data_IF_908978814982
#
_entry.id   IF_908978814982
#
_cell.length_a   1.000
_cell.length_b   1.000
_cell.length_c   1.000
_cell.angle_alpha   90.00
_cell.angle_beta   90.00
_cell.angle_gamma   90.00
#
_symmetry.space_group_name_H-M   'P 1'
#
loop_
_entity.id
_entity.type
_entity.pdbx_description
1 polymer ?
#
# COMPACT_ATOMS: atom_id res chain seq x y z
N UNK A 1 -25.79 -28.62 16.08
CA UNK A 1 -27.84 -29.20 16.17
C UNK A 1 -27.93 -30.19 15.19
N UNK A 2 -27.55 -31.22 14.36
CA UNK A 2 -27.90 -31.83 13.54
C UNK A 2 -28.33 -33.45 13.97
N UNK A 3 -30.07 -33.96 14.15
CA UNK A 3 -30.52 -35.08 14.59
C UNK A 3 -29.74 -36.46 14.12
N UNK A 4 -29.41 -37.58 14.90
CA UNK A 4 -29.28 -38.78 14.58
C UNK A 4 -30.79 -39.47 14.06
N UNK A 5 -31.00 -40.67 12.98
CA UNK A 5 -31.96 -40.80 12.53
C UNK A 5 -31.97 -42.12 14.03
N UNK A 6 -33.44 -43.03 13.87
CA UNK A 6 -34.26 -44.08 14.98
C UNK A 6 -33.60 -45.56 14.81
N UNK A 7 -33.02 -45.87 16.14
CA UNK A 7 -33.01 -47.38 16.25
C UNK A 7 -34.36 -47.64 16.43
N UNK A 8 -35.11 -48.90 15.50
CA UNK A 8 -36.00 -49.51 15.16
C UNK A 8 -35.28 -50.68 15.70
N UNK A 9 -36.33 -51.74 16.73
CA UNK A 9 -35.98 -52.84 17.46
C UNK A 9 -37.00 -54.18 16.66
N UNK A 10 -36.32 -55.15 16.79
CA UNK A 10 -36.88 -56.92 17.20
C UNK A 10 -38.18 -56.94 16.02
N UNK A 11 -38.07 -58.09 15.69
CA UNK A 11 -38.01 -59.59 16.30
C UNK A 11 -39.28 -60.54 16.70
N UNK A 12 -39.36 -61.32 15.51
CA UNK A 12 -40.79 -62.27 15.59
C UNK A 12 -40.07 -63.66 15.15
N UNK A 13 -39.71 -64.27 15.94
CA UNK A 13 -39.68 -65.70 16.02
C UNK A 13 -41.13 -66.91 15.24
N UNK A 14 -41.10 -67.45 14.41
CA UNK A 14 -42.13 -68.35 14.07
C UNK A 14 -41.29 -69.55 13.60
N UNK A 15 -41.82 -71.11 14.17
CA UNK A 15 -40.95 -72.24 13.47
C UNK A 15 -42.34 -72.62 12.74
N UNK A 16 -41.44 -73.72 11.59
CA UNK A 16 -42.57 -74.27 10.64
C UNK A 16 -41.32 -75.29 9.55
N UNK A 17 -41.64 -76.64 9.58
CA UNK A 17 -41.44 -77.73 8.69
C UNK A 17 -40.18 -78.13 8.35
N UNK A 18 -39.21 -79.11 8.55
CA UNK A 18 -38.61 -79.38 7.67
C UNK A 18 -39.15 -80.44 6.66
N UNK A 19 -38.77 -79.92 5.27
CA UNK A 19 -39.31 -80.92 4.38
C UNK A 19 -38.98 -80.39 3.05
N UNK A 20 -38.85 -79.25 2.52
CA UNK A 20 -39.33 -78.45 1.28
C UNK A 20 -37.67 -77.83 1.04
N UNK A 21 -37.01 -77.84 2.29
CA UNK A 21 -35.35 -76.62 2.01
C UNK A 21 -34.38 -77.12 1.73
N UNK A 22 -34.33 -78.11 0.63
CA UNK A 22 -32.98 -78.55 0.26
C UNK A 22 -32.74 -77.74 -1.04
N UNK A 23 -34.33 -77.72 -1.89
CA UNK A 23 -34.13 -77.17 -3.38
C UNK A 23 -34.61 -75.35 -3.22
N UNK A 24 -35.16 -74.85 -2.34
CA UNK A 24 -35.03 -73.73 -2.24
C UNK A 24 -34.03 -72.45 -1.87
N UNK A 25 -32.89 -73.76 -1.02
CA UNK A 25 -31.05 -73.49 -0.91
C UNK A 25 -31.13 -72.97 -2.16
N UNK A 26 -30.67 -74.13 -3.30
CA UNK A 26 -29.95 -73.89 -3.99
C UNK A 26 -30.36 -73.14 -4.92
N UNK A 27 -32.03 -72.91 -5.38
CA UNK A 27 -32.42 -71.22 -5.84
C UNK A 27 -32.08 -69.74 -5.06
N UNK A 28 -32.04 -70.20 -3.79
CA UNK A 28 -31.68 -68.75 -3.01
C UNK A 28 -29.83 -68.35 -3.11
N UNK A 29 -28.96 -69.35 -3.58
CA UNK A 29 -27.77 -69.56 -3.74
C UNK A 29 -27.41 -68.83 -5.40
N UNK A 30 -28.06 -68.77 -6.26
CA UNK A 30 -28.31 -68.24 -7.44
C UNK A 30 -28.68 -66.76 -7.56
N UNK A 31 -29.61 -66.14 -6.55
CA UNK A 31 -30.37 -65.15 -6.37
C UNK A 31 -29.29 -64.27 -5.38
N UNK A 32 -28.45 -64.87 -4.54
CA UNK A 32 -27.35 -64.83 -3.68
C UNK A 32 -26.07 -63.76 -4.93
N UNK A 33 -25.97 -64.78 -5.49
CA UNK A 33 -24.63 -64.40 -6.81
C UNK A 33 -24.92 -63.21 -8.13
N UNK A 34 -26.58 -63.05 -8.23
CA UNK A 34 -27.02 -61.98 -8.82
C UNK A 34 -26.99 -60.99 -7.51
N UNK A 35 -27.34 -61.12 -6.68
CA UNK A 35 -27.20 -59.70 -5.17
C UNK A 35 -25.95 -58.58 -5.53
N UNK A 36 -24.37 -59.93 -5.65
CA UNK A 36 -23.24 -59.69 -5.92
C UNK A 36 -23.10 -58.95 -7.31
N UNK A 37 -23.81 -59.35 -8.40
CA UNK A 37 -23.17 -58.34 -9.78
C UNK A 37 -23.97 -57.22 -9.93
N UNK A 38 -25.78 -56.96 -9.20
CA UNK A 38 -25.76 -55.87 -8.87
C UNK A 38 -25.32 -55.03 -8.05
N UNK A 39 -24.76 -55.54 -6.82
CA UNK A 39 -23.27 -54.63 -6.02
C UNK A 39 -22.11 -54.05 -6.81
N UNK A 40 -21.88 -54.38 -7.59
CA UNK A 40 -20.65 -54.74 -8.34
C UNK A 40 -20.72 -53.62 -9.59
N UNK A 41 -22.07 -53.60 -9.86
CA UNK A 41 -22.52 -52.72 -11.20
C UNK A 41 -22.71 -51.06 -10.33
N UNK A 42 -23.34 -51.12 -8.99
CA UNK A 42 -23.84 -50.17 -8.55
C UNK A 42 -22.74 -48.92 -8.10
N UNK A 43 -21.53 -49.98 -7.40
CA UNK A 43 -19.94 -49.28 -6.87
C UNK A 43 -19.76 -48.86 -8.32
N UNK A 44 -19.78 -49.84 -9.65
CA UNK A 44 -19.33 -48.78 -10.69
C UNK A 44 -19.93 -47.80 -10.94
N UNK A 45 -20.92 -47.74 -11.18
CA UNK A 45 -21.75 -46.46 -11.12
C UNK A 45 -21.47 -45.44 -10.04
N UNK A 46 -21.23 -45.60 -9.30
CA UNK A 46 -21.13 -44.88 -7.84
C UNK A 46 -19.98 -44.30 -8.11
N UNK A 47 -19.15 -44.97 -8.59
CA UNK A 47 -17.28 -44.41 -8.95
C UNK A 47 -17.01 -43.44 -10.14
N UNK A 48 -17.95 -43.86 -11.12
CA UNK A 48 -17.95 -43.17 -12.11
C UNK A 48 -18.67 -41.59 -12.15
N UNK A 49 -19.81 -41.62 -11.26
CA UNK A 49 -20.22 -40.07 -10.83
C UNK A 49 -19.55 -39.45 -9.77
N UNK A 50 -18.75 -40.35 -8.89
CA UNK A 50 -17.64 -39.63 -7.53
C UNK A 50 -16.76 -38.65 -8.42
N UNK A 51 -15.93 -40.09 -9.70
CA UNK A 51 -14.96 -39.12 -10.33
C UNK A 51 -15.63 -38.05 -11.10
N UNK A 52 -16.80 -37.83 -11.57
CA UNK A 52 -17.23 -36.50 -12.45
C UNK A 52 -17.15 -35.37 -11.38
N UNK A 53 -18.07 -36.01 -10.53
CA UNK A 53 -17.88 -34.57 -9.56
C UNK A 53 -17.06 -34.16 -8.69
N UNK A 54 -15.82 -34.90 -9.10
CA UNK A 54 -14.32 -34.77 -8.25
C UNK A 54 -13.44 -34.06 -9.46
N UNK A 55 -13.68 -34.17 -10.55
CA UNK A 55 -13.82 -33.35 -11.73
C UNK A 55 -14.18 -32.23 -11.74
N UNK A 56 -15.25 -31.76 -11.70
CA UNK A 56 -15.85 -30.44 -11.84
C UNK A 56 -15.61 -29.52 -10.42
N UNK A 57 -15.16 -30.09 -9.15
CA UNK A 57 -14.97 -29.58 -8.04
C UNK A 57 -13.76 -29.01 -8.31
N UNK A 58 -12.95 -29.99 -8.87
CA UNK A 58 -11.65 -29.82 -9.37
C UNK A 58 -11.14 -28.27 -10.45
N UNK A 59 -12.35 -28.36 -11.27
CA UNK A 59 -11.84 -27.34 -12.04
C UNK A 59 -12.82 -25.74 -11.93
N UNK A 60 -13.87 -26.21 -10.56
CA UNK A 60 -14.11 -24.98 -9.42
C UNK A 60 -13.54 -24.35 -8.52
N UNK A 61 -12.40 -25.29 -8.03
CA UNK A 61 -11.21 -24.85 -7.69
C UNK A 61 -10.21 -24.36 -7.93
N UNK A 62 -9.94 -24.74 -9.03
CA UNK A 62 -8.85 -24.28 -10.23
C UNK A 62 -9.51 -22.80 -10.23
N UNK A 63 -10.21 -22.68 -10.53
CA UNK A 63 -11.02 -21.41 -10.90
C UNK A 63 -10.89 -20.12 -9.51
N UNK A 64 -11.40 -20.85 -8.58
CA UNK A 64 -11.29 -20.02 -7.15
C UNK A 64 -10.21 -19.83 -7.12
N UNK A 65 -8.56 -20.43 -7.47
CA UNK A 65 -7.43 -20.10 -7.01
C UNK A 65 -6.94 -19.25 -7.86
N UNK A 66 -7.75 -18.96 -9.24
CA UNK A 66 -7.16 -17.89 -10.28
C UNK A 66 -7.81 -16.66 -9.73
N UNK A 67 -9.23 -16.70 -9.20
CA UNK A 67 -9.69 -15.20 -8.59
C UNK A 67 -8.68 -14.79 -7.15
N UNK A 68 -8.45 -15.80 -6.53
CA UNK A 68 -7.55 -15.25 -5.12
C UNK A 68 -6.32 -14.74 -5.51
N UNK A 69 -5.20 -15.56 -6.47
CA UNK A 69 -4.23 -15.25 -6.89
C UNK A 69 -4.45 -13.95 -7.58
N UNK A 70 -5.82 -13.29 -8.37
CA UNK A 70 -5.78 -12.19 -8.96
C UNK A 70 -5.87 -11.41 -7.84
N UNK A 71 -6.92 -11.33 -6.82
CA UNK A 71 -7.10 -10.77 -5.23
C UNK A 71 -6.24 -10.20 -5.09
N UNK A 72 -4.75 -11.25 -4.70
CA UNK A 72 -4.04 -10.91 -3.96
C UNK A 72 -2.89 -10.12 -4.84
N UNK A 73 -2.65 -10.42 -5.78
CA UNK A 73 -1.92 -9.64 -6.63
C UNK A 73 -2.09 -8.14 -6.81
N UNK A 74 -3.52 -7.99 -6.97
CA UNK A 74 -4.55 -6.26 -6.67
C UNK A 74 -4.04 -5.86 -5.34
N UNK A 75 -4.13 -6.23 -4.22
CA UNK A 75 -3.74 -6.07 -2.75
C UNK A 75 -2.57 -5.93 -2.82
N UNK A 76 -1.45 -6.48 -3.28
CA UNK A 76 0.48 -6.39 -3.03
C UNK A 76 0.51 -5.18 -3.82
N UNK A 77 -0.25 -4.99 -5.40
CA UNK A 77 0.48 -3.39 -6.16
C UNK A 77 -0.27 -2.15 -4.90
N UNK A 78 -1.62 -2.44 -4.25
CA UNK A 78 -2.15 -1.39 -3.60
C UNK A 78 -1.39 -0.78 -2.40
N UNK A 79 -1.29 -1.79 -1.74
CA UNK A 79 -0.53 -2.10 -0.73
C UNK A 79 0.74 -0.95 -1.03
N UNK A 80 1.65 -1.56 -2.04
CA UNK A 80 2.59 -0.58 -1.95
C UNK A 80 2.54 0.71 -2.33
N UNK A 81 1.40 1.05 -3.60
CA UNK A 81 0.55 2.72 -3.51
C UNK A 81 0.31 2.68 -1.94
N UNK A 82 -0.19 2.64 -1.19
CA UNK A 82 -0.57 3.13 -0.34
C UNK A 82 0.28 3.73 0.63
N UNK A 83 1.04 2.51 1.14
CA UNK A 83 2.53 2.57 1.73
C UNK A 83 3.35 4.03 1.11
N UNK A 84 3.61 4.53 -0.01
CA UNK A 84 4.03 5.94 -0.29
C UNK A 84 3.04 6.95 -0.52
N UNK A 85 1.81 6.73 -0.46
CA UNK A 85 0.60 7.78 -0.86
C UNK A 85 0.69 8.31 0.83
N UNK A 86 0.68 7.62 1.77
CA UNK A 86 0.31 7.88 2.85
C UNK A 86 1.80 8.88 3.64
N UNK A 87 2.75 8.43 3.27
CA UNK A 87 3.95 9.36 2.97
C UNK A 87 3.82 10.53 2.37
N UNK A 88 3.23 10.64 1.37
CA UNK A 88 3.39 11.61 0.24
C UNK A 88 2.56 12.31 0.99
N UNK A 89 1.31 12.04 1.88
CA UNK A 89 0.02 12.83 2.19
C UNK A 89 0.87 13.17 3.72
N UNK A 90 1.41 12.72 4.49
CA UNK A 90 2.23 13.63 5.37
C UNK A 90 2.70 14.20 5.38
N UNK A 91 3.54 14.46 4.14
CA UNK A 91 4.50 15.51 3.78
C UNK A 91 3.95 16.86 2.97
N UNK A 92 2.70 16.24 2.51
CA UNK A 92 2.01 17.10 1.69
C UNK A 92 0.91 18.44 2.77
N UNK A 93 0.28 17.55 3.71
CA UNK A 93 0.05 18.15 5.06
C UNK A 93 0.79 19.12 5.60
N UNK A 94 2.42 18.46 6.25
CA UNK A 94 2.77 19.28 6.79
C UNK A 94 3.40 20.96 5.88
N UNK A 95 3.61 20.81 4.75
CA UNK A 95 4.06 21.54 3.95
C UNK A 95 2.26 22.46 3.83
N UNK A 96 1.66 22.43 4.04
CA UNK A 96 0.13 22.67 4.10
C UNK A 96 -0.13 23.51 5.59
N UNK A 97 0.20 23.18 6.35
CA UNK A 97 0.42 23.85 7.93
C UNK A 97 1.50 24.84 7.92
N UNK A 98 2.87 24.47 6.96
CA UNK A 98 3.81 25.66 7.11
C UNK A 98 3.20 27.39 6.47
N UNK A 99 2.80 26.78 5.56
CA UNK A 99 2.24 28.07 4.78
C UNK A 99 1.42 29.22 5.53
N UNK A 100 0.37 28.64 5.95
CA UNK A 100 -0.40 29.43 7.33
C UNK A 100 0.28 30.31 8.26
N UNK A 101 1.44 29.23 8.85
CA UNK A 101 2.27 29.72 9.98
C UNK A 101 3.07 30.66 9.25
N UNK A 102 3.38 30.47 7.93
CA UNK A 102 4.23 32.01 7.56
C UNK A 102 3.35 33.06 7.05
N UNK A 103 2.05 32.95 7.23
CA UNK A 103 1.18 34.19 6.93
C UNK A 103 1.26 34.61 8.18
N UNK A 104 0.67 33.98 8.78
CA UNK A 104 0.24 34.83 10.68
C UNK A 104 2.04 35.26 11.10
N UNK A 105 3.01 34.73 10.54
CA UNK A 105 4.04 35.77 11.46
C UNK A 105 4.11 36.98 10.64
N UNK A 106 3.67 37.23 9.33
CA UNK A 106 3.62 38.00 8.64
C UNK A 106 2.64 39.08 9.00
N UNK A 107 1.42 38.44 9.88
CA UNK A 107 0.23 38.98 10.43
C UNK A 107 0.60 39.85 11.65
N UNK A 108 1.37 39.29 12.47
CA UNK A 108 1.89 39.54 13.67
C UNK A 108 3.01 40.43 13.75
N UNK A 109 3.63 39.98 12.67
CA UNK A 109 5.14 41.31 12.02
C UNK A 109 4.81 42.92 12.69
N UNK A 110 3.44 42.97 12.44
CA UNK A 110 3.47 44.71 12.70
C UNK A 110 4.91 45.91 13.83
N UNK A 111 4.46 44.85 14.72
CA UNK A 111 5.70 45.35 16.03
C UNK A 111 6.81 45.49 15.64
N UNK A 112 7.38 44.23 14.68
CA UNK A 112 8.22 43.63 14.25
C UNK A 112 8.88 44.47 12.72
N UNK A 113 8.44 45.06 12.54
CA UNK A 113 8.44 45.77 11.15
C UNK A 113 10.23 47.07 11.51
N UNK A 114 10.72 46.45 10.21
CA UNK A 114 11.96 47.74 10.43
C UNK A 114 11.36 49.07 10.23
N UNK A 115 11.18 49.91 11.58
CA UNK A 115 11.18 50.90 11.58
C UNK A 115 11.58 52.15 10.43
N UNK A 116 11.10 53.06 10.28
CA UNK A 116 12.06 53.98 9.27
C UNK A 116 13.03 55.37 10.44
N UNK A 117 13.74 55.25 10.30
CA UNK A 117 14.63 56.03 10.35
C UNK A 117 13.80 58.19 11.42
N UNK A 118 12.73 58.22 10.65
CA UNK A 118 11.68 58.99 11.47
C UNK A 118 11.30 58.77 12.85
N UNK A 119 10.97 57.39 12.69
CA UNK A 119 10.18 57.22 13.81
C UNK A 119 11.23 56.37 15.01
N UNK A 120 12.33 55.88 15.05
CA UNK A 120 13.24 55.88 15.69
C UNK A 120 14.59 56.01 15.51
N UNK A 121 15.58 57.18 16.11
CA UNK A 121 16.92 57.40 15.31
C UNK A 121 17.86 56.21 16.00
N UNK A 122 17.61 56.05 17.37
CA UNK A 122 18.46 54.87 18.12
C UNK A 122 17.99 53.40 17.51
N UNK A 123 17.22 53.71 17.19
CA UNK A 123 17.08 51.49 16.64
C UNK A 123 18.20 51.25 15.78
N UNK A 124 18.19 49.92 16.21
CA UNK A 124 19.21 49.34 15.38
C UNK A 124 19.09 49.05 13.82
N UNK A 125 17.94 49.35 13.15
CA UNK A 125 17.24 48.97 11.86
C UNK A 125 17.61 50.05 11.25
N UNK A 126 17.61 51.23 12.09
CA UNK A 126 18.58 52.53 11.09
C UNK A 126 19.76 52.56 11.02
N UNK A 127 20.43 52.03 11.84
CA UNK A 127 22.14 51.98 11.60
C UNK A 127 22.36 50.73 10.76
N UNK A 128 21.35 49.62 10.69
CA UNK A 128 21.64 48.47 10.27
C UNK A 128 20.41 48.08 9.03
N UNK A 129 20.02 49.23 7.71
CA UNK A 129 19.55 48.80 6.60
C UNK A 129 19.13 47.30 6.31
N UNK A 130 20.35 46.88 6.06
CA UNK A 130 20.59 45.42 5.83
C UNK A 130 19.81 44.19 6.42
N UNK A 131 19.37 44.19 7.44
CA UNK A 131 18.93 43.75 8.31
C UNK A 131 17.47 43.94 7.97
N UNK A 132 16.57 44.34 6.68
CA UNK A 132 15.04 44.62 6.36
C UNK A 132 15.25 44.35 5.12
N UNK A 133 16.51 44.26 4.49
CA UNK A 133 16.57 43.56 3.40
C UNK A 133 16.44 42.00 3.34
N UNK A 134 17.55 41.62 4.67
CA UNK A 134 17.26 40.07 4.82
C UNK A 134 16.19 39.31 5.68
N UNK A 135 15.78 40.40 6.30
CA UNK A 135 14.24 39.75 6.88
C UNK A 135 13.00 39.91 5.37
N UNK A 136 12.95 40.76 4.46
CA UNK A 136 12.35 40.46 3.13
C UNK A 136 12.73 39.27 2.80
N UNK A 137 13.64 39.56 2.16
CA UNK A 137 14.13 37.96 1.45
C UNK A 137 13.58 36.50 2.49
N UNK A 138 14.01 36.76 3.51
CA UNK A 138 13.43 35.59 4.42
C UNK A 138 12.16 35.06 4.33
N UNK A 139 11.31 36.26 4.59
CA UNK A 139 9.98 36.32 4.33
C UNK A 139 9.16 35.67 2.82
N UNK A 140 9.94 36.44 1.71
CA UNK A 140 9.67 35.73 0.37
C UNK A 140 9.97 34.76 -0.05
N UNK A 141 11.41 34.15 0.75
CA UNK A 141 11.54 32.66 0.91
C UNK A 141 10.76 31.82 1.42
N UNK A 142 10.44 31.83 2.75
CA UNK A 142 9.02 31.38 3.22
C UNK A 142 7.97 31.10 3.18
N UNK A 143 7.76 32.23 1.85
CA UNK A 143 5.94 31.91 1.26
C UNK A 143 6.57 30.94 -0.40
N UNK A 144 7.59 31.32 -0.80
CA UNK A 144 7.63 30.74 -2.18
C UNK A 144 8.11 29.18 -2.28
N UNK A 145 8.64 28.90 -1.16
CA UNK A 145 9.38 27.74 -1.18
C UNK A 145 8.68 26.59 -0.67
N UNK A 146 7.71 26.86 0.29
CA UNK A 146 6.32 25.71 0.50
C UNK A 146 5.74 25.35 -1.09
N UNK A 147 5.81 26.51 -1.20
CA UNK A 147 4.18 26.65 -2.66
C UNK A 147 5.07 25.51 -3.58
N UNK A 148 6.79 25.64 -4.03
CA UNK A 148 7.48 24.95 -4.80
C UNK A 148 7.58 23.55 -4.37
N UNK A 149 7.05 23.63 -2.89
CA UNK A 149 7.57 22.00 -2.37
C UNK A 149 6.25 21.10 -2.78
N UNK A 150 4.91 22.20 -2.35
CA UNK A 150 3.64 21.27 -2.53
C UNK A 150 3.49 20.78 -3.94
N UNK A 151 3.92 22.05 -5.39
CA UNK A 151 3.72 21.20 -6.49
C UNK A 151 4.51 20.08 -6.75
N UNK A 152 5.61 19.80 -6.66
CA UNK A 152 7.18 18.80 -6.56
C UNK A 152 5.81 17.69 -6.21
N UNK A 153 5.78 17.49 -4.81
CA UNK A 153 4.84 16.28 -4.16
C UNK A 153 3.81 16.53 -5.16
N UNK A 154 2.93 17.25 -5.57
CA UNK A 154 1.27 17.27 -6.21
C UNK A 154 1.84 16.47 -7.41
N UNK A 155 2.82 17.19 -8.17
CA UNK A 155 3.30 16.17 -9.54
C UNK A 155 3.63 14.76 -9.22
N UNK A 156 4.32 14.19 -7.55
CA UNK A 156 4.56 13.21 -7.75
C UNK A 156 3.44 12.15 -7.35
N UNK A 157 2.34 12.58 -6.60
CA UNK A 157 1.18 12.35 -6.66
C UNK A 157 0.16 11.62 -7.64
N UNK A 158 0.45 12.61 -8.86
CA UNK A 158 -0.55 12.66 -9.68
C UNK A 158 0.14 11.29 -11.08
N UNK A 159 1.72 11.26 -10.78
CA UNK A 159 2.28 10.42 -11.43
C UNK A 159 1.78 8.83 -11.05
N UNK A 160 1.96 8.78 -9.52
CA UNK A 160 1.73 7.49 -8.98
C UNK A 160 0.31 6.95 -9.17
N UNK A 161 -0.44 8.22 -9.25
CA UNK A 161 -2.30 7.65 -9.12
C UNK A 161 -2.21 7.56 -10.71
N UNK A 162 -1.35 7.78 -11.81
CA UNK A 162 -1.66 7.44 -13.09
C UNK A 162 -1.22 5.92 -13.34
N UNK A 163 0.19 5.77 -12.91
CA UNK A 163 0.67 4.52 -12.97
C UNK A 163 -0.48 3.19 -12.06
N UNK A 164 -0.93 3.81 -10.97
CA UNK A 164 -1.99 2.96 -10.27
C UNK A 164 -2.97 2.55 -11.04
N UNK A 165 -3.60 3.28 -12.09
CA UNK A 165 -4.57 3.52 -12.54
C UNK A 165 -4.28 2.33 -13.82
N UNK A 166 -2.95 2.69 -14.26
CA UNK A 166 -2.60 1.56 -16.03
C UNK A 166 -2.37 0.48 -15.30
N UNK A 167 -1.66 0.29 -13.90
CA UNK A 167 -1.73 -1.05 -13.84
C UNK A 167 -3.06 -1.73 -13.23
N UNK A 168 -4.00 -1.76 -12.53
CA UNK A 168 -5.00 -2.14 -12.54
C UNK A 168 -5.96 -1.98 -13.91
N UNK A 169 -5.95 -1.60 -14.83
CA UNK A 169 -6.77 -1.20 -15.87
C UNK A 169 -5.65 -2.20 -16.82
N UNK A 170 -4.63 -3.04 -16.80
CA UNK A 170 -3.74 -4.48 -16.93
C UNK A 170 -4.07 -5.93 -16.45
N UNK A 171 -4.27 -5.51 -14.99
CA UNK A 171 -4.80 -6.54 -14.22
C UNK A 171 -6.16 -6.63 -14.44
N UNK A 172 -7.24 -5.98 -15.19
CA UNK A 172 -8.76 -6.50 -15.52
C UNK A 172 -8.54 -6.80 -16.79
N UNK A 173 -7.61 -6.21 -17.61
CA UNK A 173 -7.38 -7.17 -18.99
C UNK A 173 -7.10 -8.45 -18.93
N UNK A 174 -5.97 -8.72 -17.92
CA UNK A 174 -5.00 -10.19 -17.54
C UNK A 174 -6.10 -10.73 -16.77
N UNK A 175 -7.28 -10.27 -15.85
CA UNK A 175 -8.23 -10.93 -15.55
C UNK A 175 -9.65 -11.43 -16.73
N UNK A 176 -9.55 -10.40 -17.88
CA UNK A 176 -11.03 -10.68 -18.97
C UNK A 176 -10.43 -12.06 -19.33
N UNK A 177 -8.99 -12.13 -19.91
CA UNK A 177 -8.27 -12.65 -20.79
C UNK A 177 -8.43 -13.90 -20.13
N UNK A 178 -7.87 -14.48 -18.26
CA UNK A 178 -8.04 -15.57 -17.90
C UNK A 178 -9.59 -16.69 -17.69
N UNK A 179 -10.58 -15.35 -17.76
CA UNK A 179 -12.24 -15.57 -17.31
C UNK A 179 -12.98 -15.83 -18.62
N UNK A 180 -12.42 -15.83 -19.55
CA UNK A 180 -12.71 -16.15 -20.88
C UNK A 180 -12.54 -17.34 -21.08
N UNK A 181 -13.82 -18.43 -21.10
CA UNK A 181 -14.07 -19.92 -21.24
C UNK A 181 -13.47 -20.52 -22.37
N UNK A 182 -12.19 -20.53 -22.58
CA UNK A 182 -11.41 -21.02 -23.48
C UNK A 182 -12.00 -22.43 -24.67
N UNK A 183 -12.94 -21.62 -25.65
CA UNK A 183 -13.79 -21.93 -26.04
C UNK A 183 -14.36 -23.88 -25.38
N UNK A 184 -15.51 -23.51 -24.76
CA UNK A 184 -15.92 -24.78 -24.59
C UNK A 184 -17.32 -25.37 -25.88
N UNK A 185 -16.78 -24.97 -26.72
CA UNK A 185 -17.12 -26.02 -28.30
C UNK A 185 -16.01 -27.01 -28.79
N UNK A 186 -15.24 -27.43 -27.92
CA UNK A 186 -14.87 -28.70 -28.60
C UNK A 186 -15.65 -29.86 -27.53
N UNK A 187 -16.11 -30.80 -27.93
CA UNK A 187 -16.49 -32.16 -27.60
C UNK A 187 -15.19 -32.51 -26.59
N UNK A 188 -14.12 -32.46 -26.08
CA UNK A 188 -13.21 -33.01 -25.92
C UNK A 188 -13.24 -34.42 -25.07
N UNK A 189 -12.74 -35.53 -25.79
CA UNK A 189 -13.43 -36.75 -25.21
C UNK A 189 -12.43 -36.98 -23.96
N UNK A 190 -13.11 -37.03 -22.92
CA UNK A 190 -12.15 -36.97 -22.44
C UNK A 190 -11.83 -38.39 -21.49
N UNK A 191 -10.90 -38.78 -22.10
CA UNK A 191 -10.02 -40.08 -22.35
C UNK A 191 -8.85 -39.62 -21.35
N UNK A 192 -8.76 -40.11 -19.79
CA UNK A 192 -7.61 -40.20 -18.75
C UNK A 192 -6.68 -39.02 -18.93
N UNK A 193 -6.52 -38.20 -20.15
CA UNK A 193 -5.19 -36.97 -19.92
C UNK A 193 -5.69 -35.89 -19.19
N UNK A 194 -7.01 -35.64 -18.80
CA UNK A 194 -7.25 -34.33 -18.83
C UNK A 194 -6.94 -33.57 -17.08
N UNK A 195 -6.59 -34.58 -16.57
CA UNK A 195 -5.71 -33.84 -15.17
C UNK A 195 -4.67 -32.96 -15.09
N UNK A 196 -3.41 -33.39 -16.07
CA UNK A 196 -2.60 -33.49 -16.23
C UNK A 196 -2.35 -31.81 -17.39
N UNK A 197 -3.15 -31.92 -18.16
CA UNK A 197 -3.84 -30.93 -18.81
C UNK A 197 -4.10 -29.94 -18.07
N UNK A 198 -5.03 -30.09 -17.08
CA UNK A 198 -5.65 -28.94 -16.56
C UNK A 198 -4.42 -28.27 -15.19
N UNK A 199 -4.08 -28.98 -15.05
CA UNK A 199 -2.75 -29.05 -13.72
C UNK A 199 -1.93 -27.95 -14.83
N UNK A 200 -0.99 -28.41 -15.89
CA UNK A 200 -0.27 -27.44 -16.91
C UNK A 200 -1.05 -26.66 -17.13
N UNK A 201 -2.48 -26.40 -17.64
CA UNK A 201 -3.26 -24.91 -17.83
C UNK A 201 -3.06 -24.14 -16.22
N UNK A 202 -3.05 -24.75 -14.96
CA UNK A 202 -3.11 -23.83 -13.71
C UNK A 202 -1.49 -23.14 -13.86
N UNK A 203 -0.45 -24.28 -13.73
CA UNK A 203 0.77 -24.00 -13.75
C UNK A 203 0.98 -22.43 -14.73
N UNK A 204 0.24 -22.74 -16.07
CA UNK A 204 0.66 -21.71 -17.08
C UNK A 204 0.50 -20.04 -16.65
N UNK A 205 -0.98 -20.26 -16.31
CA UNK A 205 -1.79 -19.14 -15.32
C UNK A 205 -1.07 -18.63 -14.01
N UNK A 206 -0.60 -19.29 -13.24
CA UNK A 206 0.19 -18.71 -12.00
C UNK A 206 1.34 -18.44 -12.54
N UNK A 207 2.42 -18.88 -13.41
CA UNK A 207 3.74 -18.25 -14.19
C UNK A 207 3.16 -16.94 -14.79
N UNK A 208 2.07 -17.24 -15.27
CA UNK A 208 1.94 -15.75 -16.34
C UNK A 208 1.50 -14.54 -14.97
N UNK A 209 1.35 -15.25 -13.91
CA UNK A 209 0.69 -13.81 -12.84
C UNK A 209 2.19 -13.50 -12.30
N UNK A 210 2.36 -14.80 -11.75
CA UNK A 210 3.61 -14.33 -10.80
C UNK A 210 5.01 -13.46 -11.86
N UNK A 211 4.90 -13.49 -13.42
CA UNK A 211 5.46 -12.65 -13.91
C UNK A 211 4.76 -11.35 -14.00
N UNK A 212 3.90 -10.78 -13.81
CA UNK A 212 3.17 -9.87 -14.20
C UNK A 212 3.31 -9.07 -13.16
N UNK A 213 3.29 -9.59 -11.64
CA UNK A 213 3.61 -9.35 -10.42
C UNK A 213 5.03 -8.93 -10.36
N UNK A 214 5.81 -9.37 -10.53
CA UNK A 214 7.48 -9.46 -10.73
C UNK A 214 7.77 -8.02 -11.87
N UNK A 215 7.06 -7.93 -12.98
CA UNK A 215 7.31 -6.89 -14.05
C UNK A 215 6.65 -5.41 -13.22
N UNK A 216 5.48 -5.45 -12.65
CA UNK A 216 4.98 -4.33 -11.94
C UNK A 216 5.79 -4.07 -11.26
N UNK A 217 6.74 -4.61 -10.19
CA UNK A 217 7.23 -3.95 -9.16
C UNK A 217 8.39 -3.69 -9.43
N UNK A 218 9.16 -4.10 -10.75
CA UNK A 218 10.08 -3.55 -11.79
C UNK A 218 10.00 -1.99 -12.16
N UNK A 219 8.80 -2.13 -12.92
CA UNK A 219 8.36 -1.12 -13.08
C UNK A 219 8.03 0.19 -12.10
N UNK A 220 7.65 -0.32 -11.25
CA UNK A 220 6.95 0.84 -10.07
C UNK A 220 8.51 1.26 -9.45
N UNK A 221 9.66 0.10 -9.31
CA UNK A 221 11.03 0.95 -8.73
C UNK A 221 11.61 1.29 -9.85
N UNK A 222 11.78 1.15 -10.90
CA UNK A 222 12.25 2.04 -12.09
C UNK A 222 11.11 3.89 -11.90
N UNK A 223 9.49 3.59 -11.91
CA UNK A 223 9.35 4.73 -12.00
C UNK A 223 9.74 5.42 -10.63
N UNK A 224 9.50 5.13 -9.54
CA UNK A 224 10.10 5.42 -8.01
C UNK A 224 11.36 6.07 -8.41
N UNK A 225 12.45 5.45 -8.31
CA UNK A 225 13.59 5.43 -8.63
C UNK A 225 14.29 6.69 -9.29
N UNK A 226 13.49 6.68 -10.56
CA UNK A 226 14.20 7.48 -11.49
C UNK A 226 13.15 8.91 -11.76
N UNK A 227 12.16 9.08 -11.28
CA UNK A 227 10.85 10.16 -11.27
C UNK A 227 10.58 10.54 -10.08
N UNK A 228 9.94 9.93 -9.13
CA UNK A 228 9.23 10.25 -8.17
C UNK A 228 10.62 10.15 -6.85
N UNK A 229 11.53 9.47 -6.76
CA UNK A 229 12.72 9.84 -5.65
C UNK A 229 12.85 11.05 -5.66
N UNK A 230 13.52 11.64 -6.70
CA UNK A 230 14.11 13.17 -6.60
C UNK A 230 12.96 13.54 -6.36
N UNK A 231 12.36 13.95 -7.10
CA UNK A 231 11.16 15.04 -6.76
C UNK A 231 11.06 14.95 -5.01
N UNK A 232 10.70 13.75 -4.40
CA UNK A 232 10.58 13.99 -2.91
C UNK A 232 11.41 14.16 -2.26
N UNK A 233 12.79 14.31 -2.64
CA UNK A 233 14.15 14.56 -1.95
C UNK A 233 14.37 16.03 -2.29
N UNK A 234 13.92 16.64 -3.28
CA UNK A 234 14.00 17.80 -3.37
C UNK A 234 12.70 18.67 -2.92
N UNK A 235 11.65 18.17 -2.88
CA UNK A 235 10.67 18.43 -2.10
C UNK A 235 10.82 18.45 -0.29
N UNK A 236 11.62 17.77 0.21
CA UNK A 236 11.83 17.59 1.52
C UNK A 236 12.69 18.53 2.02
N UNK A 237 13.78 18.96 0.83
CA UNK A 237 15.16 19.75 1.24
C UNK A 237 14.32 21.17 1.42
N UNK A 238 13.60 21.11 0.38
CA UNK A 238 12.93 22.65 0.07
C UNK A 238 11.87 23.00 1.47
N UNK A 239 11.30 22.12 1.82
CA UNK A 239 10.33 21.76 3.35
C UNK A 239 11.58 22.27 4.20
N UNK A 240 12.73 21.58 4.70
CA UNK A 240 13.33 21.80 5.42
C UNK A 240 14.00 23.34 5.48
N UNK A 241 14.39 23.85 4.49
CA UNK A 241 14.92 24.97 4.16
C UNK A 241 14.09 26.19 4.15
N UNK A 242 12.62 25.66 3.97
CA UNK A 242 11.63 26.61 4.58
C UNK A 242 11.12 26.73 6.26
N UNK A 243 11.35 25.62 6.67
CA UNK A 243 11.59 25.45 8.23
C UNK A 243 12.34 26.37 9.07
N UNK A 244 13.79 26.20 8.64
CA UNK A 244 14.86 26.52 8.82
C UNK A 244 14.36 28.42 8.78
N UNK A 245 14.49 28.63 7.55
CA UNK A 245 13.73 30.15 7.34
C UNK A 245 12.98 30.71 8.01
N UNK A 246 11.99 30.04 8.55
CA UNK A 246 10.67 30.46 9.36
C UNK A 246 11.65 30.63 11.05
N UNK A 247 12.24 29.41 11.36
CA UNK A 247 12.75 29.60 12.96
C UNK A 247 13.53 30.87 12.77
N UNK A 248 14.55 31.51 11.32
CA UNK A 248 15.25 32.35 11.92
C UNK A 248 14.85 33.30 11.39
N UNK A 249 13.78 33.61 10.68
CA UNK A 249 13.20 34.73 11.21
C UNK A 249 12.46 35.64 11.98
N UNK A 250 11.71 34.22 12.50
CA UNK A 250 10.90 34.49 14.15
C UNK A 250 12.02 34.66 14.84
N UNK A 251 13.06 33.89 15.33
CA UNK A 251 14.54 34.52 16.00
C UNK A 251 14.94 36.03 15.41
N UNK A 252 15.34 36.20 14.63
CA UNK A 252 15.49 37.53 14.06
C UNK A 252 15.02 38.33 14.39
N UNK A 253 13.11 38.16 14.14
CA UNK A 253 12.31 39.23 14.52
C UNK A 253 12.01 39.88 16.26
N UNK A 254 12.29 38.29 17.44
CA UNK A 254 12.59 38.27 18.48
C UNK A 254 14.20 39.19 19.14
N UNK A 255 15.01 38.80 18.46
CA UNK A 255 16.58 39.27 18.66
C UNK A 255 16.62 40.82 18.33
N UNK A 256 15.48 41.28 17.35
CA UNK A 256 15.04 42.73 16.90
C UNK A 256 14.79 43.66 18.06
N UNK A 257 13.67 42.96 18.90
CA UNK A 257 12.58 43.28 19.76
C UNK A 257 13.47 43.40 21.00
N UNK A 258 14.47 42.61 21.30
CA UNK A 258 15.18 42.57 22.61
C UNK A 258 16.42 43.60 22.50
N UNK A 259 17.00 43.99 21.38
CA UNK A 259 17.85 44.78 21.25
C UNK A 259 17.15 46.72 21.25
N UNK A 260 16.28 46.16 21.02
CA UNK A 260 15.27 47.87 20.62
C UNK A 260 14.52 48.37 21.97
N UNK A 261 14.60 47.40 22.78
CA UNK A 261 13.81 47.31 24.28
C UNK A 261 14.76 47.91 25.21
N UNK A 262 15.03 49.53 25.72
CA UNK A 262 15.66 50.29 26.32
C UNK A 262 15.17 49.54 28.07
N UNK A 263 16.28 48.98 28.82
CA UNK A 263 16.85 48.76 30.02
C UNK A 263 17.69 47.91 30.43
N UNK A 264 17.40 47.58 31.58
CA UNK A 264 18.58 47.06 32.85
C UNK A 264 19.16 45.49 32.17
N UNK A 265 18.62 45.28 31.29
CA UNK A 265 18.68 43.69 30.64
C UNK A 265 19.96 43.64 28.97
N UNK A 266 20.74 44.63 29.02
CA UNK A 266 21.36 44.94 27.49
C UNK A 266 22.32 43.26 27.50
N UNK A 267 21.98 41.98 28.16
CA UNK A 267 23.28 40.68 28.17
C UNK A 267 22.17 39.91 27.26
N UNK A 268 20.53 39.82 27.27
CA UNK A 268 19.65 38.94 26.99
C UNK A 268 19.52 38.39 25.77
N UNK A 269 19.77 39.56 24.54
CA UNK A 269 19.91 39.47 23.85
C UNK A 269 20.60 38.78 22.90
N UNK A 270 22.22 39.35 23.47
CA UNK A 270 23.52 38.02 23.20
C UNK A 270 23.14 36.18 23.52
N UNK A 271 22.59 36.46 24.55
CA UNK A 271 22.28 35.23 24.98
C UNK A 271 21.23 34.39 24.27
N UNK A 272 20.12 34.96 23.44
CA UNK A 272 18.96 34.60 22.94
C UNK A 272 19.77 34.05 21.67
N UNK A 273 20.41 35.14 21.04
CA UNK A 273 21.54 34.76 20.08
C UNK A 273 21.84 33.61 19.74
N UNK A 274 22.85 33.33 20.83
CA UNK A 274 23.58 32.32 21.03
C UNK A 274 22.76 31.03 20.97
N UNK A 275 21.72 31.17 21.82
CA UNK A 275 20.84 29.58 21.96
C UNK A 275 20.50 29.81 20.35
N UNK A 276 19.80 30.67 19.84
CA UNK A 276 18.99 30.52 19.08
C UNK A 276 20.16 30.08 17.49
N UNK A 277 21.57 30.57 17.46
CA UNK A 277 22.76 29.87 16.44
C UNK A 277 22.90 28.18 16.37
N UNK A 278 23.03 27.57 18.16
CA UNK A 278 23.01 26.68 18.77
C UNK A 278 22.12 25.94 17.96
N UNK A 279 20.64 26.56 18.22
CA UNK A 279 19.33 25.50 17.34
C UNK A 279 19.51 25.75 16.35
N UNK A 280 19.67 26.41 15.32
CA UNK A 280 19.69 25.99 13.85
C UNK A 280 20.91 25.57 13.54
N UNK A 281 22.46 25.46 14.37
CA UNK A 281 23.13 24.74 14.01
C UNK A 281 23.76 23.30 14.05
N UNK A 282 22.81 23.28 15.31
CA UNK A 282 22.80 21.52 15.54
C UNK A 282 21.99 20.79 14.29
N UNK A 283 21.23 20.92 13.63
CA UNK A 283 20.45 20.19 12.92
C UNK A 283 21.67 19.92 11.41
N UNK A 284 22.21 21.15 11.07
CA UNK A 284 23.05 21.34 10.28
C UNK A 284 24.48 20.59 10.61
N UNK A 285 24.77 20.97 11.62
CA UNK A 285 25.90 19.45 12.19
C UNK A 285 26.01 18.09 11.61
N UNK A 286 24.45 17.50 12.50
CA UNK A 286 24.30 16.33 12.57
C UNK A 286 23.66 16.17 10.92
N UNK A 287 23.62 16.45 9.95
CA UNK A 287 23.48 16.36 8.72
C UNK A 287 25.44 16.49 7.54
N UNK A 288 25.87 17.05 8.25
CA UNK A 288 27.21 17.07 7.91
C UNK A 288 27.91 16.10 8.42
N UNK A 289 27.88 15.98 9.94
CA UNK A 289 28.69 14.68 10.54
C UNK A 289 28.06 13.26 9.83
N UNK A 290 26.60 12.99 9.22
CA UNK A 290 26.52 11.94 8.78
C UNK A 290 26.74 11.87 7.47
N UNK A 291 26.65 12.98 6.68
CA UNK A 291 27.41 12.99 5.13
C UNK A 291 29.02 12.67 5.55
N UNK A 292 29.67 12.85 6.12
CA UNK A 292 31.64 12.98 5.90
C UNK A 292 31.46 11.43 6.74
N UNK A 293 30.90 10.79 7.16
CA UNK A 293 30.61 9.53 7.61
C UNK A 293 30.01 8.70 6.81
N UNK A 294 29.52 8.76 5.76
CA UNK A 294 29.01 8.33 4.46
C UNK A 294 29.95 7.90 3.14
N UNK A 295 30.82 9.30 3.01
CA UNK A 295 31.62 9.55 2.13
C UNK A 295 33.07 9.10 2.74
N UNK A 296 33.30 8.72 3.89
CA UNK A 296 34.19 8.24 4.54
C UNK A 296 34.99 6.78 3.97
N UNK A 297 35.70 6.50 3.91
CA UNK A 297 36.48 5.26 2.92
C UNK A 297 36.08 3.90 3.73
#
# INVERSE_FOLDING_TARGET
>A
ARAPPPSGRSGAARGGAPGASMALLGALGHLANLGQLVDVGQGRAQHREQVRWSRQNYVLDAQALKIDLLGAARDDVRGTYDTYIERLDTLLLLNALLLPFALNTLQFSDEFVPQTEEQCADCVEAVHPWLATLWVYLVGSCLVLPFWSLLLLLRCKLRLDSWLQETLDELQRVRRELLQPEHAGSDFDFKSGGVEFVAEAQEQVVGRLCTFIVNNQDLFAELWTGHCAPLVFCATRLLWSSACGAIALTGLMFWIFLVNRPGRQNSAHAHFLVLLLIGLGAPFLYFLCNYCRKVGP
#
